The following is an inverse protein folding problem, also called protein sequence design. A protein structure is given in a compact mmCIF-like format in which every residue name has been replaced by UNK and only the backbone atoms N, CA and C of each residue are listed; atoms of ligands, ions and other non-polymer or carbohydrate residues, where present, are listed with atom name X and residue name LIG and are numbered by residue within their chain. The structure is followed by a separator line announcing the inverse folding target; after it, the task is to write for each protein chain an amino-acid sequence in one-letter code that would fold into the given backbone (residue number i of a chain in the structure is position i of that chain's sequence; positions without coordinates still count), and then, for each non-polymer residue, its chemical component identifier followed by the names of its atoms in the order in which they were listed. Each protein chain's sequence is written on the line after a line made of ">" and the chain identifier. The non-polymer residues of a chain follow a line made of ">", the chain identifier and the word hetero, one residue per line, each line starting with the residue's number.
data_IF_705663358881
#
_entry.id   IF_705663358881
#
_cell.length_a   1.000
_cell.length_b   1.000
_cell.length_c   1.000
_cell.angle_alpha   90.00
_cell.angle_beta   90.00
_cell.angle_gamma   90.00
#
_symmetry.space_group_name_H-M   'P 1'
#
loop_
_entity.id
_entity.type
_entity.pdbx_description
1 polymer ?
#
# COMPACT_ATOMS: atom_id res chain seq x y z
N UNK A 1 16.26 9.39 20.69
CA UNK A 1 15.43 9.97 19.63
C UNK A 1 14.82 8.26 18.88
N UNK A 2 13.29 8.75 18.41
CA UNK A 2 12.10 7.70 18.00
C UNK A 2 13.11 6.88 16.94
N UNK A 3 12.87 5.49 16.66
CA UNK A 3 13.28 5.34 15.22
C UNK A 3 12.70 3.93 15.09
N UNK A 4 12.38 3.16 13.84
CA UNK A 4 11.78 2.14 13.10
C UNK A 4 12.61 1.31 12.52
N UNK A 5 12.26 0.21 12.89
CA UNK A 5 13.58 -0.92 12.76
C UNK A 5 12.82 -2.08 11.85
N UNK A 6 13.89 -2.20 10.83
CA UNK A 6 13.69 -3.44 9.99
C UNK A 6 14.93 -4.29 9.58
N UNK A 7 15.23 -5.52 8.58
CA UNK A 7 16.42 -6.09 8.36
C UNK A 7 17.14 -5.11 7.37
N UNK A 8 18.67 -5.62 7.21
CA UNK A 8 19.42 -5.49 6.80
C UNK A 8 19.30 -5.90 4.70
N UNK A 9 19.37 -5.62 3.97
CA UNK A 9 19.23 -5.64 2.64
C UNK A 9 17.45 -5.77 2.70
N UNK A 10 17.11 -5.09 3.00
CA UNK A 10 15.18 -4.99 2.90
C UNK A 10 14.66 -5.19 1.47
N UNK A 11 13.47 -6.53 1.45
CA UNK A 11 12.58 -7.04 0.71
C UNK A 11 11.42 -5.99 0.69
N UNK A 12 10.66 -6.50 -0.32
CA UNK A 12 9.51 -5.88 -0.34
C UNK A 12 8.33 -5.82 0.87
N UNK A 13 8.95 -6.89 1.61
CA UNK A 13 7.54 -6.84 2.97
C UNK A 13 8.18 -5.90 4.03
N UNK A 14 9.55 -5.93 4.21
CA UNK A 14 9.98 -4.70 4.71
C UNK A 14 9.95 -3.69 4.69
N UNK A 15 10.78 -2.92 3.34
CA UNK A 15 10.06 -1.73 2.30
C UNK A 15 8.34 -1.50 2.53
N UNK A 16 7.51 -2.10 2.70
CA UNK A 16 6.28 -2.33 2.68
C UNK A 16 5.35 -1.97 4.09
N UNK A 17 6.09 -2.10 5.10
CA UNK A 17 6.05 -2.15 6.35
C UNK A 17 6.67 -0.56 6.96
N UNK A 18 7.86 -0.34 6.22
CA UNK A 18 8.74 1.17 6.39
C UNK A 18 7.66 2.26 6.27
N UNK A 19 6.98 2.18 4.67
CA UNK A 19 6.08 2.86 3.76
C UNK A 19 4.80 3.00 4.48
N UNK A 20 4.35 2.25 4.94
CA UNK A 20 3.04 2.35 6.34
C UNK A 20 3.23 2.71 7.45
N UNK A 21 4.13 2.89 8.06
CA UNK A 21 4.72 3.43 9.49
C UNK A 21 4.67 4.62 8.91
N UNK A 22 5.65 4.89 7.86
CA UNK A 22 6.02 6.55 6.88
C UNK A 22 4.70 7.29 6.72
N UNK A 23 3.97 6.93 6.04
CA UNK A 23 2.64 7.28 5.24
C UNK A 23 1.51 7.75 6.38
N UNK A 24 1.00 6.57 7.07
CA UNK A 24 -0.14 6.16 8.11
C UNK A 24 0.22 6.13 9.52
N UNK A 25 1.50 5.61 9.53
CA UNK A 25 1.58 5.21 11.01
C UNK A 25 1.97 6.76 12.24
N UNK A 26 2.56 7.28 11.71
CA UNK A 26 2.85 8.63 12.08
C UNK A 26 4.74 8.76 12.40
N UNK A 27 5.26 8.00 11.65
CA UNK A 27 6.26 7.57 11.42
C UNK A 27 7.11 8.40 10.32
N UNK A 28 6.49 9.72 10.02
CA UNK A 28 7.24 10.06 8.82
C UNK A 28 8.51 10.47 8.85
N UNK A 29 9.40 10.63 9.72
CA UNK A 29 10.40 11.23 10.08
C UNK A 29 11.33 11.11 10.53
N UNK A 30 10.78 9.36 11.03
CA UNK A 30 11.81 8.83 12.09
C UNK A 30 13.07 8.01 11.19
N UNK A 31 14.13 8.13 11.87
CA UNK A 31 15.13 7.11 10.82
C UNK A 31 14.95 5.64 10.84
N UNK A 32 14.93 4.92 10.04
CA UNK A 32 15.36 3.23 9.80
C UNK A 32 16.26 2.79 10.02
N UNK A 33 16.58 2.31 11.33
CA UNK A 33 17.53 1.52 11.66
C UNK A 33 17.81 -0.03 10.86
N UNK A 34 18.52 -0.52 10.82
CA UNK A 34 18.55 -1.93 10.15
C UNK A 34 19.44 -2.74 10.87
N UNK A 35 19.24 -4.12 11.31
CA UNK A 35 19.21 -4.83 11.78
C UNK A 35 19.38 -6.27 11.21
N UNK A 36 20.74 -7.19 11.51
CA UNK A 36 19.98 -8.74 10.93
C UNK A 36 19.23 -9.26 11.32
N UNK A 37 18.83 -10.05 10.21
CA UNK A 37 17.50 -10.62 10.81
C UNK A 37 17.75 -12.19 11.59
N UNK A 38 18.43 -12.98 11.17
CA UNK A 38 19.17 -13.77 11.86
C UNK A 38 19.18 -13.60 13.68
N UNK A 39 20.29 -12.67 13.68
CA UNK A 39 20.21 -12.29 15.06
C UNK A 39 20.29 -10.79 15.35
N UNK A 40 19.25 -10.27 15.29
CA UNK A 40 18.97 -9.06 15.73
C UNK A 40 19.72 -8.52 17.01
N UNK A 41 20.44 -7.10 17.41
CA UNK A 41 20.54 -6.60 18.54
C UNK A 41 19.02 -6.49 19.59
N UNK A 42 19.40 -7.21 20.46
CA UNK A 42 17.90 -7.10 21.10
C UNK A 42 17.89 -5.61 22.13
N UNK A 43 18.84 -5.02 22.13
CA UNK A 43 19.05 -3.61 23.03
C UNK A 43 18.23 -2.75 21.87
N UNK A 44 18.69 -2.38 20.52
CA UNK A 44 18.29 -1.83 19.45
C UNK A 44 16.69 -2.02 18.97
N UNK A 45 16.11 -3.45 19.26
CA UNK A 45 14.71 -3.72 18.81
C UNK A 45 14.04 -3.62 20.32
N UNK A 46 14.14 -3.67 21.26
CA UNK A 46 13.74 -3.09 22.39
C UNK A 46 13.31 -1.64 22.37
N UNK A 47 14.44 -0.56 22.28
CA UNK A 47 14.76 0.35 21.90
C UNK A 47 13.75 1.31 20.95
N UNK A 48 13.03 0.48 19.95
CA UNK A 48 13.07 1.00 18.79
C UNK A 48 11.05 1.24 19.01
N UNK A 49 10.94 2.54 18.61
CA UNK A 49 9.53 2.83 18.09
C UNK A 49 8.51 2.08 17.79
N UNK A 50 9.10 0.93 16.34
CA UNK A 50 7.88 -0.10 16.05
C UNK A 50 9.36 -0.66 15.42
N UNK A 51 8.86 -1.76 15.23
CA UNK A 51 9.89 -3.06 14.50
C UNK A 51 8.77 -3.78 13.53
N UNK A 52 9.82 -4.05 12.27
CA UNK A 52 9.06 -4.74 11.36
C UNK A 52 9.52 -5.63 10.37
N UNK A 53 9.12 -7.15 10.29
CA UNK A 53 10.00 -7.85 8.94
C UNK A 53 11.68 -8.78 9.78
N UNK A 54 11.63 -8.22 11.09
CA UNK A 54 12.50 -8.49 11.65
C UNK A 54 11.91 -8.73 13.79
N UNK A 55 13.15 -9.38 14.30
CA UNK A 55 12.93 -9.50 16.28
C UNK A 55 12.20 -10.79 16.13
N UNK A 56 11.62 -11.80 15.51
CA UNK A 56 10.57 -12.65 15.65
C UNK A 56 9.61 -12.85 17.26
N UNK A 57 8.99 -11.54 17.20
CA UNK A 57 8.04 -11.02 18.03
C UNK A 57 7.17 -10.52 17.03
N UNK A 58 5.68 -10.75 17.64
CA UNK A 58 4.74 -10.51 16.77
C UNK A 58 4.46 -9.33 17.97
N UNK A 59 3.06 -8.54 18.63
CA UNK A 59 2.71 -7.74 19.22
C UNK A 59 2.20 -6.24 18.58
N UNK A 60 0.92 -6.31 18.60
CA UNK A 60 0.57 -5.25 18.43
C UNK A 60 0.15 -4.16 18.97
N UNK A 61 0.14 -4.40 20.09
CA UNK A 61 0.44 -3.64 21.36
C UNK A 61 1.39 -2.97 21.55
N UNK A 62 2.83 -3.12 20.92
CA UNK A 62 4.06 -2.36 21.01
C UNK A 62 4.16 -2.20 19.61
N UNK A 63 3.84 -2.83 18.47
CA UNK A 63 3.84 -1.94 16.89
C UNK A 63 5.23 -3.08 16.48
N UNK A 64 5.09 -4.68 16.84
CA UNK A 64 5.84 -5.53 16.46
C UNK A 64 5.17 -6.08 15.44
N UNK A 65 6.00 -6.10 13.99
CA UNK A 65 5.24 -6.73 12.86
C UNK A 65 6.13 -7.37 12.36
N UNK A 66 6.39 -8.92 12.26
CA UNK A 66 6.96 -10.11 12.46
C UNK A 66 6.51 -11.30 12.20
N UNK A 67 6.82 -12.00 10.84
CA UNK A 67 5.87 -13.31 11.03
C UNK A 67 6.99 -14.62 10.74
N UNK A 68 8.17 -14.15 11.13
CA UNK A 68 9.83 -15.15 11.17
C UNK A 68 9.47 -16.37 11.99
N UNK A 69 8.82 -15.76 13.43
CA UNK A 69 8.19 -16.83 14.53
C UNK A 69 7.39 -17.79 14.18
N UNK A 70 6.77 -17.92 13.19
CA UNK A 70 6.00 -19.09 12.40
C UNK A 70 6.60 -19.80 11.80
N UNK A 71 6.00 -21.03 11.58
CA UNK A 71 6.89 -22.20 10.36
C UNK A 71 5.38 -22.49 10.08
N UNK A 72 5.57 -23.18 8.96
CA UNK A 72 5.16 -24.34 8.16
C UNK A 72 4.02 -23.13 6.81
N UNK A 73 2.93 -23.69 7.10
CA UNK A 73 1.49 -22.78 6.37
C UNK A 73 1.44 -21.92 7.27
N UNK A 74 1.37 -21.61 8.62
CA UNK A 74 0.89 -20.14 9.42
C UNK A 74 2.45 -18.94 8.92
N UNK A 75 3.40 -19.07 8.48
CA UNK A 75 4.34 -18.56 7.96
C UNK A 75 3.91 -17.90 6.20
N UNK A 76 3.33 -18.75 5.90
CA UNK A 76 2.62 -18.06 4.42
C UNK A 76 1.57 -17.47 4.85
N UNK A 77 0.89 -17.01 5.70
CA UNK A 77 -0.80 -16.86 5.97
C UNK A 77 -0.32 -15.30 6.64
N UNK A 78 0.50 -14.67 6.67
CA UNK A 78 0.61 -13.28 7.50
C UNK A 78 1.94 -12.82 6.55
N UNK A 79 2.47 -11.04 6.50
CA UNK A 79 3.37 -10.84 6.23
C UNK A 79 3.69 -9.41 7.65
N UNK A 80 5.06 -8.57 7.51
CA UNK A 80 4.63 -7.40 8.33
C UNK A 80 3.81 -6.22 7.67
N UNK A 81 4.06 -6.06 6.07
CA UNK A 81 3.02 -5.43 5.95
C UNK A 81 1.79 -5.56 6.01
N UNK A 82 1.64 -6.71 6.00
CA UNK A 82 -0.27 -6.82 6.62
C UNK A 82 -0.72 -6.99 7.79
N UNK A 83 0.67 -7.60 8.48
CA UNK A 83 -0.05 -7.09 9.74
C UNK A 83 0.35 -5.94 10.22
N UNK A 84 1.09 -4.57 9.56
CA UNK A 84 1.16 -3.45 9.62
C UNK A 84 -0.42 -2.91 9.35
N UNK A 85 -1.04 -3.04 8.07
CA UNK A 85 -1.97 -2.64 7.55
C UNK A 85 -2.89 -2.98 8.50
N UNK A 86 -3.28 -4.32 8.65
CA UNK A 86 -4.25 -4.22 9.40
C UNK A 86 -4.94 -3.91 11.25
N UNK A 87 -3.41 -3.58 11.53
CA UNK A 87 -3.24 -2.60 12.63
C UNK A 87 -3.71 -1.04 12.23
N UNK A 88 -3.04 -0.51 11.53
CA UNK A 88 -3.63 1.07 10.71
C UNK A 88 -5.21 0.99 10.99
N UNK A 89 -6.10 0.39 10.43
CA UNK A 89 -7.09 -0.46 10.30
C UNK A 89 -7.48 -0.03 11.28
N UNK A 90 -7.31 -0.53 12.17
CA UNK A 90 -7.78 -0.95 13.57
C UNK A 90 -7.58 0.68 14.42
N UNK A 91 -6.58 1.12 14.14
CA UNK A 91 -6.35 2.47 14.88
C UNK A 91 -7.02 3.71 14.27
N UNK A 92 -7.48 3.63 12.53
CA UNK A 92 -7.69 4.54 12.24
C UNK A 92 -9.26 4.51 11.47
N UNK A 93 -10.57 3.33 12.30
CA UNK A 93 -11.34 2.78 12.18
C UNK A 93 -12.73 4.15 12.54
N UNK A 94 -12.27 4.72 13.34
CA UNK A 94 -13.19 6.19 13.36
C UNK A 94 -12.97 7.34 12.40
N UNK A 95 -11.38 7.18 11.79
CA UNK A 95 -11.08 8.08 10.57
C UNK A 95 -11.33 7.71 9.58
N UNK A 96 -12.48 8.59 8.87
CA UNK A 96 -13.54 8.04 8.05
C UNK A 96 -12.39 8.14 6.47
N UNK A 97 -11.90 9.43 6.17
CA UNK A 97 -10.86 9.24 5.23
C UNK A 97 -9.15 8.31 5.37
N UNK A 98 -8.70 8.35 6.37
CA UNK A 98 -7.67 7.75 6.68
C UNK A 98 -8.10 5.74 6.35
N UNK A 99 -9.53 5.70 7.08
CA UNK A 99 -9.89 4.10 6.44
C UNK A 99 -10.31 3.88 5.42
N UNK A 100 -10.34 5.17 4.26
CA UNK A 100 -11.12 4.97 3.11
C UNK A 100 -9.76 4.80 2.20
N UNK A 101 -8.68 5.48 2.47
CA UNK A 101 -6.95 5.53 2.21
C UNK A 101 -6.74 3.90 2.26
N UNK A 102 -6.76 3.85 3.58
CA UNK A 102 -6.17 2.12 3.73
C UNK A 102 -6.92 0.82 2.66
N UNK A 103 -8.27 1.43 3.06
CA UNK A 103 -9.00 0.49 1.98
C UNK A 103 -8.95 0.50 0.61
N UNK A 104 -8.60 1.41 -0.02
CA UNK A 104 -8.33 1.87 -1.60
C UNK A 104 -6.68 1.20 -1.39
N UNK A 105 -5.89 1.09 -0.87
CA UNK A 105 -4.50 0.39 -1.12
C UNK A 105 -4.48 -0.79 -1.22
N UNK A 106 -5.55 -1.85 -0.63
CA UNK A 106 -5.77 -3.06 -0.46
C UNK A 106 -5.07 -3.72 -1.31
N UNK A 107 -4.71 -3.40 -2.78
CA UNK A 107 -4.59 -4.55 -3.68
C UNK A 107 -3.18 -4.32 -3.56
N UNK A 108 -2.32 -3.76 -3.23
CA UNK A 108 -1.39 -3.20 -3.43
C UNK A 108 -0.46 -3.74 -1.91
N UNK A 109 -1.06 -4.01 -0.84
CA UNK A 109 -0.93 -4.64 0.39
C UNK A 109 -0.70 -6.34 0.05
N UNK A 110 -1.99 -6.63 -0.84
CA UNK A 110 -1.83 -8.03 -1.07
C UNK A 110 -0.84 -8.39 -2.55
N UNK A 111 -0.45 -7.44 -2.98
CA UNK A 111 1.01 -7.64 -4.27
C UNK A 111 1.83 -8.18 -3.27
N UNK A 112 1.99 -7.34 -2.29
CA UNK A 112 3.67 -7.05 -1.56
C UNK A 112 3.36 -8.63 -0.90
N UNK A 113 1.97 -8.72 -0.12
CA UNK A 113 1.84 -10.13 0.26
C UNK A 113 2.25 -11.40 0.16
N UNK A 114 1.71 -11.47 -1.54
CA UNK A 114 1.50 -12.49 -2.38
C UNK A 114 2.69 -12.76 -2.84
N UNK A 115 3.92 -11.95 -3.53
CA UNK A 115 4.93 -11.58 -3.45
C UNK A 115 5.78 -12.33 -1.98
N UNK A 116 5.81 -12.31 -1.18
CA UNK A 116 6.82 -12.08 0.34
C UNK A 116 6.25 -13.74 0.42
N UNK A 117 5.07 -14.22 0.50
CA UNK A 117 4.82 -15.53 0.52
C UNK A 117 4.76 -16.88 -0.55
N UNK A 118 4.95 -15.90 -1.60
CA UNK A 118 5.59 -16.88 -3.03
C UNK A 118 4.17 -17.61 -3.62
N UNK A 119 3.02 -16.80 -3.38
CA UNK A 119 1.82 -16.88 -3.90
C UNK A 119 1.81 -16.57 -5.42
N UNK A 120 2.66 -15.60 -5.66
CA UNK A 120 2.10 -14.80 -6.79
C UNK A 120 3.31 -15.51 -8.15
N UNK A 121 3.41 -16.76 -7.84
CA UNK A 121 4.54 -17.65 -8.98
C UNK A 121 6.42 -16.69 -9.16
N UNK A 122 6.99 -17.42 -8.84
CA UNK A 122 8.28 -17.14 -8.60
C UNK A 122 8.58 -16.39 -10.16
N UNK A 123 8.41 -17.05 -11.14
CA UNK A 123 8.87 -16.50 -12.15
C UNK A 123 8.39 -15.51 -13.04
N UNK A 124 7.36 -14.96 -12.87
CA UNK A 124 6.71 -13.61 -12.85
C UNK A 124 7.18 -12.36 -11.83
N UNK A 125 6.99 -12.89 -10.91
CA UNK A 125 7.17 -11.46 -10.01
C UNK A 125 8.85 -11.23 -10.09
N UNK A 126 9.35 -12.42 -10.50
CA UNK A 126 11.08 -11.34 -10.90
C UNK A 126 11.53 -10.79 -12.00
N UNK A 127 10.33 -11.19 -13.12
CA UNK A 127 10.94 -10.11 -14.47
C UNK A 127 10.43 -9.07 -14.78
N UNK A 128 8.91 -8.84 -13.80
CA UNK A 128 7.99 -7.40 -14.15
C UNK A 128 7.52 -7.35 -12.85
N UNK A 129 6.91 -5.92 -12.99
CA UNK A 129 6.65 -5.46 -12.40
C UNK A 129 7.56 -4.87 -10.95
N UNK A 130 7.01 -4.19 -9.89
CA UNK A 130 7.18 -3.51 -8.65
C UNK A 130 8.86 -4.38 -8.27
N UNK A 131 8.63 -5.76 -7.78
CA UNK A 131 9.56 -6.79 -7.85
C UNK A 131 10.68 -6.50 -8.44
N UNK A 132 10.41 -6.36 -9.69
CA UNK A 132 11.79 -6.27 -10.79
C UNK A 132 12.24 -4.99 -10.29
N UNK A 133 11.88 -4.03 -10.54
CA UNK A 133 12.54 -2.98 -10.16
C UNK A 133 13.04 -2.55 -9.12
N UNK A 134 12.31 -3.30 -7.82
CA UNK A 134 13.24 -3.09 -6.04
C UNK A 134 14.58 -3.88 -6.45
N UNK A 135 14.33 -5.26 -7.58
CA UNK A 135 15.84 -6.71 -7.45
C UNK A 135 16.60 -5.73 -8.30
N UNK A 136 16.08 -5.27 -9.48
CA UNK A 136 16.91 -4.18 -10.38
C UNK A 136 17.51 -3.36 -9.82
N UNK A 137 17.31 -2.41 -8.18
CA UNK A 137 17.61 -1.50 -7.83
C UNK A 137 18.83 -2.16 -6.52
N UNK A 138 18.18 -3.13 -5.81
CA UNK A 138 19.23 -3.83 -5.05
C UNK A 138 20.57 -4.77 -5.67
N UNK A 139 20.72 -4.88 -7.13
CA UNK A 139 21.38 -5.25 -7.96
C UNK A 139 22.38 -4.39 -8.09
N UNK A 140 21.86 -2.82 -8.32
CA UNK A 140 22.99 -1.98 -8.41
C UNK A 140 23.73 -1.73 -7.18
N UNK A 141 23.87 -2.17 -6.21
CA UNK A 141 24.75 -2.21 -5.01
C UNK A 141 24.63 -0.67 -4.22
N UNK A 142 22.76 -0.40 -3.67
CA UNK A 142 21.97 0.50 -3.32
C UNK A 142 22.49 0.03 -2.02
N UNK A 143 22.58 1.55 -1.20
CA UNK A 143 22.63 1.20 0.04
C UNK A 143 20.65 0.79 0.81
N UNK A 144 20.88 0.47 1.99
CA UNK A 144 19.73 -0.02 2.72
C UNK A 144 18.45 1.29 2.89
N UNK A 145 19.01 2.55 2.96
CA UNK A 145 18.24 3.55 2.83
C UNK A 145 18.10 4.03 1.71
N UNK A 146 18.77 3.64 0.30
CA UNK A 146 18.70 3.89 -0.65
C UNK A 146 17.21 3.34 -1.31
N UNK A 147 17.43 1.90 -0.69
CA UNK A 147 16.75 0.90 -1.17
C UNK A 147 14.95 1.24 -0.34
N UNK A 148 14.82 1.89 0.73
CA UNK A 148 13.86 2.70 1.27
C UNK A 148 13.20 3.33 0.61
N UNK A 149 14.14 4.59 0.20
CA UNK A 149 13.62 5.59 -0.47
C UNK A 149 13.35 5.74 -1.60
N UNK A 150 14.08 4.25 -2.40
CA UNK A 150 13.35 4.28 -3.57
C UNK A 150 11.76 3.30 -3.75
N UNK A 151 11.56 2.61 -2.69
CA UNK A 151 10.53 1.59 -2.51
C UNK A 151 9.57 2.05 -2.18
N UNK A 152 9.98 3.18 -0.78
CA UNK A 152 8.79 3.72 -0.77
C UNK A 152 8.06 4.62 -1.76
N UNK A 153 8.82 5.53 -2.65
CA UNK A 153 8.32 6.32 -3.70
C UNK A 153 7.87 5.88 -4.37
N UNK A 154 7.83 4.64 -4.94
CA UNK A 154 7.17 3.59 -5.88
C UNK A 154 5.84 3.19 -5.57
N UNK A 155 5.81 3.23 -3.98
CA UNK A 155 4.36 2.68 -3.27
C UNK A 155 4.05 4.01 -3.35
N UNK A 156 4.08 4.79 -2.86
CA UNK A 156 3.12 6.35 -2.58
C UNK A 156 2.92 6.38 -4.23
N UNK A 157 3.36 6.44 -5.04
CA UNK A 157 3.08 7.45 -6.55
C UNK A 157 1.98 5.84 -6.74
N UNK A 158 2.12 4.65 -6.11
CA UNK A 158 0.74 3.65 -6.64
C UNK A 158 -0.18 3.79 -5.68
N UNK A 159 -0.21 4.17 -4.44
CA UNK A 159 -1.28 4.18 -3.85
C UNK A 159 -1.76 5.55 -4.04
N UNK A 160 -0.75 6.81 -4.54
CA UNK A 160 -1.99 8.00 -4.90
C UNK A 160 -2.75 7.54 -5.83
N UNK A 161 -2.49 6.46 -6.74
CA UNK A 161 -3.27 6.47 -7.74
C UNK A 161 -4.57 5.80 -7.80
N UNK A 162 -4.12 4.56 -6.61
CA UNK A 162 -5.44 3.98 -6.14
C UNK A 162 -6.46 4.58 -5.05
N UNK A 163 -6.00 4.92 -4.46
CA UNK A 163 -6.40 6.30 -3.44
C UNK A 163 -7.91 7.22 -4.16
N UNK A 164 -6.52 7.90 -5.24
CA UNK A 164 -7.46 8.91 -6.27
C UNK A 164 -8.92 8.09 -7.21
N UNK A 165 -8.29 6.63 -7.70
CA UNK A 165 -9.01 6.29 -8.32
C UNK A 165 -10.77 5.76 -7.22
N UNK A 166 -9.95 4.95 -6.10
CA UNK A 166 -11.42 5.04 -5.19
C UNK A 166 -12.00 6.66 -5.15
N UNK A 167 -11.33 7.55 -4.81
CA UNK A 167 -12.58 8.76 -4.34
C UNK A 167 -13.15 8.91 -5.93
N UNK A 168 -12.92 8.63 -7.08
CA UNK A 168 -13.45 9.02 -8.18
C UNK A 168 -14.81 8.20 -8.28
N UNK A 169 -14.69 6.63 -8.13
CA UNK A 169 -15.84 5.61 -7.63
C UNK A 169 -16.65 6.08 -6.47
N UNK A 170 -16.40 6.88 -5.66
CA UNK A 170 -17.32 7.27 -4.66
C UNK A 170 -18.11 8.88 -5.42
N UNK A 171 -17.15 9.19 -5.75
CA UNK A 171 -17.93 10.64 -6.72
C UNK A 171 -19.05 10.39 -7.80
N UNK A 172 -18.56 9.04 -8.29
CA UNK A 172 -19.34 8.29 -9.47
C UNK A 172 -20.48 8.01 -9.14
N UNK A 173 -20.77 7.33 -7.87
CA UNK A 173 -22.24 7.26 -6.50
C UNK A 173 -22.73 8.35 -6.27
N UNK A 174 -22.08 9.38 -6.01
CA UNK A 174 -22.71 10.62 -5.48
C UNK A 174 -23.24 11.81 -6.78
N UNK A 175 -22.77 11.70 -8.01
CA UNK A 175 -23.03 12.54 -9.15
C UNK A 175 -23.71 12.08 -10.53
N UNK A 176 -23.74 11.11 -10.31
CA UNK A 176 -24.47 10.09 -11.26
C UNK A 176 -26.03 10.70 -11.58
N UNK A 177 -26.29 10.96 -12.17
CA UNK A 177 -28.05 11.51 -12.50
C UNK A 177 -28.69 10.72 -13.08
N UNK A 178 -28.11 9.78 -14.11
CA UNK A 178 -28.51 8.75 -14.81
C UNK A 178 -27.67 7.40 -15.34
N UNK A 179 -28.06 6.33 -15.16
CA UNK A 179 -28.17 5.13 -15.90
C UNK A 179 -28.66 4.78 -16.88
N UNK A 180 -28.08 4.33 -17.82
CA UNK A 180 -29.19 3.47 -19.04
C UNK A 180 -29.35 2.17 -18.33
N UNK A 181 -30.52 1.54 -18.58
CA UNK A 181 -31.26 -0.03 -18.01
C UNK A 181 -29.72 -1.23 -18.71
N UNK A 182 -29.06 -0.97 -19.62
CA UNK A 182 -28.23 -1.86 -20.13
C UNK A 182 -26.59 -1.34 -19.70
N UNK A 183 -26.74 -0.40 -18.51
CA UNK A 183 -25.34 0.24 -17.49
C UNK A 183 -24.13 1.01 -18.40
N UNK A 184 -24.92 0.86 -20.01
CA UNK A 184 -23.77 1.55 -20.91
C UNK A 184 -23.35 2.74 -21.34
N UNK A 185 -24.67 3.44 -20.62
CA UNK A 185 -24.85 5.10 -20.80
C UNK A 185 -24.89 5.84 -19.58
N UNK A 186 -24.19 6.78 -18.73
CA UNK A 186 -24.11 7.25 -18.01
C UNK A 186 -24.31 8.59 -17.80
N UNK A 187 -24.68 9.53 -17.18
CA UNK A 187 -25.00 10.87 -17.11
C UNK A 187 -24.35 11.68 -16.04
N UNK A 188 -23.15 12.13 -15.67
CA UNK A 188 -22.67 12.81 -14.26
C UNK A 188 -22.36 14.33 -14.40
N UNK A 189 -23.36 14.70 -13.30
CA UNK A 189 -23.18 16.32 -13.11
C UNK A 189 -22.31 16.89 -12.02
N UNK A 190 -21.42 17.53 -11.66
CA UNK A 190 -20.65 18.06 -11.50
C UNK A 190 -19.36 16.89 -10.21
N UNK A 191 -19.16 16.33 -11.43
CA UNK A 191 -17.88 14.78 -10.99
C UNK A 191 -16.58 15.51 -11.45
N UNK A 192 -15.86 14.87 -10.87
CA UNK A 192 -14.58 15.38 -11.82
C UNK A 192 -14.00 14.38 -12.86
N UNK A 193 -12.90 14.93 -13.54
CA UNK A 193 -12.46 14.50 -14.69
C UNK A 193 -12.30 12.62 -14.50
N UNK A 194 -11.63 12.66 -13.54
CA UNK A 194 -11.37 10.75 -13.28
C UNK A 194 -12.72 10.01 -12.71
N UNK A 195 -13.97 10.77 -12.08
CA UNK A 195 -14.88 10.75 -12.30
C UNK A 195 -15.54 9.79 -13.63
N UNK A 196 -15.50 10.15 -14.44
CA UNK A 196 -15.69 10.12 -15.90
C UNK A 196 -14.75 9.00 -16.30
N UNK A 197 -13.25 8.67 -15.82
CA UNK A 197 -12.78 7.29 -16.14
C UNK A 197 -12.99 5.98 -15.14
N UNK A 198 -13.54 6.61 -13.86
CA UNK A 198 -14.34 5.28 -13.45
C UNK A 198 -15.74 4.87 -13.71
N UNK A 199 -16.90 5.83 -14.23
CA UNK A 199 -17.60 5.57 -15.19
C UNK A 199 -17.69 4.45 -16.60
N UNK A 200 -16.10 4.48 -17.00
CA UNK A 200 -16.10 3.65 -17.82
C UNK A 200 -15.29 2.15 -17.31
N UNK A 201 -14.85 2.43 -15.98
CA UNK A 201 -14.15 1.09 -15.81
C UNK A 201 -15.05 0.16 -14.82
N UNK A 202 -16.56 1.38 -14.63
CA UNK A 202 -17.84 0.59 -14.16
C UNK A 202 -18.53 -0.34 -15.04
N UNK A 203 -18.02 0.05 -16.78
CA UNK A 203 -18.84 -0.76 -18.21
C UNK A 203 -19.76 0.80 -18.64
N UNK A 204 -19.69 1.64 -18.55
CA UNK A 204 -19.97 2.37 -18.97
C UNK A 204 -19.33 2.79 -20.69
N UNK A 205 -19.76 2.78 -22.07
CA UNK A 205 -19.38 2.72 -23.14
C UNK A 205 -19.63 4.39 -24.23
N UNK A 206 -20.53 5.12 -23.34
CA UNK A 206 -20.11 6.30 -23.24
C UNK A 206 -20.76 7.33 -21.88
N UNK A 207 -19.93 8.64 -21.75
CA UNK A 207 -20.25 8.82 -20.21
C UNK A 207 -20.65 10.48 -21.28
N UNK A 208 -21.86 11.45 -20.44
CA UNK A 208 -22.46 12.52 -20.78
C UNK A 208 -21.77 13.38 -19.45
N UNK A 209 -20.61 14.60 -19.45
CA UNK A 209 -20.43 14.90 -18.19
C UNK A 209 -20.88 16.71 -18.63
N UNK A 210 -21.43 16.88 -17.52
CA UNK A 210 -21.52 18.13 -17.28
C UNK A 210 -20.75 18.83 -16.25
N UNK A 211 -20.17 20.10 -16.09
CA UNK A 211 -19.36 20.80 -15.26
C UNK A 211 -19.67 21.86 -15.56
N UNK A 212 -20.06 23.12 -14.02
CA UNK A 212 -21.31 24.54 -14.13
C UNK A 212 -20.03 25.22 -14.75
N UNK A 213 -18.38 25.06 -14.73
CA UNK A 213 -17.39 25.99 -14.90
C UNK A 213 -16.87 25.58 -16.66
N UNK A 214 -17.18 24.55 -17.45
CA UNK A 214 -17.01 23.86 -18.67
C UNK A 214 -17.96 23.53 -19.78
N UNK A 215 -19.33 23.86 -19.21
CA UNK A 215 -20.03 23.10 -20.22
C UNK A 215 -20.19 22.02 -19.86
N UNK A 216 -21.14 21.31 -21.31
CA UNK A 216 -21.76 19.68 -21.02
C UNK A 216 -20.75 18.66 -22.00
N UNK A 217 -19.67 18.02 -22.16
CA UNK A 217 -19.09 17.05 -23.05
C UNK A 217 -19.72 15.79 -23.30
N UNK A 218 -20.20 15.28 -23.94
CA UNK A 218 -19.82 13.69 -24.30
C UNK A 218 -18.55 12.95 -24.62
N UNK A 219 -17.94 11.91 -24.22
CA UNK A 219 -17.16 11.49 -24.69
C UNK A 219 -17.11 9.89 -24.96
#
# INVERSE_FOLDING_TARGET
>A
MSYIVTHTSPDFDAIGYVWLMRRFGGAAEMPVVFVNTGNPDPEIVAGAWSVGDTGRVGSYTRRRFDHHQFSGRAANETCATLQTWQWLREQHRDNTAMSTDLLAIRPLIDLIFDGDTGRAGADQSRLTGIHALLSARKASDASDDDLIVYGCYILDQIADHLIRAQYARMELDRFVTYWSDDDKVVAIENGSRATTQAAFEAGAILVFFANEDHGTYAR
#
